data_IF_123545729147
#
_entry.id   IF_123545729147
#
_cell.length_a   1.000
_cell.length_b   1.000
_cell.length_c   1.000
_cell.angle_alpha   90.00
_cell.angle_beta   90.00
_cell.angle_gamma   90.00
#
_symmetry.space_group_name_H-M   'P 1'
#
loop_
_entity.id
_entity.type
_entity.pdbx_description
1 polymer ?
#
# COMPACT_ATOMS: atom_id res chain seq x y z
N UNK A 1 13.24 -23.90 37.74
CA UNK A 1 14.62 -24.45 37.44
C UNK A 1 15.24 -23.07 36.99
N UNK A 2 16.35 -22.58 37.86
CA UNK A 2 17.16 -21.38 38.12
C UNK A 2 18.10 -21.19 36.68
N UNK A 3 18.28 -20.17 36.27
CA UNK A 3 19.16 -20.38 34.80
C UNK A 3 20.33 -20.10 34.57
N UNK A 4 20.94 -21.04 35.76
CA UNK A 4 22.25 -20.79 36.42
C UNK A 4 23.40 -22.23 36.04
N UNK A 5 23.07 -23.48 35.51
CA UNK A 5 23.05 -24.07 35.37
C UNK A 5 23.32 -24.98 33.93
N UNK A 6 23.35 -24.12 32.78
CA UNK A 6 23.57 -24.69 31.86
C UNK A 6 24.79 -24.47 31.02
N UNK A 7 25.53 -26.20 30.78
CA UNK A 7 27.12 -26.19 30.75
C UNK A 7 27.06 -25.42 28.73
N UNK A 8 28.47 -24.55 28.94
CA UNK A 8 28.21 -23.63 27.37
C UNK A 8 28.07 -24.45 26.32
N UNK A 9 28.38 -25.89 26.39
CA UNK A 9 28.53 -26.51 25.08
C UNK A 9 26.73 -27.14 24.99
N UNK A 10 25.59 -27.00 26.19
CA UNK A 10 24.37 -26.85 25.76
C UNK A 10 23.65 -25.45 24.98
N UNK A 11 24.40 -24.44 25.51
CA UNK A 11 23.77 -22.58 25.29
C UNK A 11 23.93 -22.91 23.72
N UNK A 12 25.07 -23.57 23.15
CA UNK A 12 25.59 -23.35 21.87
C UNK A 12 24.43 -24.11 20.96
N UNK A 13 24.00 -25.57 21.65
CA UNK A 13 23.34 -26.16 20.79
C UNK A 13 21.86 -25.34 21.03
N UNK A 14 21.10 -25.06 21.92
CA UNK A 14 20.20 -24.13 22.13
C UNK A 14 19.91 -22.93 21.43
N UNK A 15 20.91 -21.89 21.03
CA UNK A 15 21.19 -21.20 20.16
C UNK A 15 20.81 -21.37 18.99
N UNK A 16 21.88 -22.61 18.39
CA UNK A 16 21.96 -22.75 16.98
C UNK A 16 20.17 -23.36 16.41
N UNK A 17 19.58 -24.12 17.55
CA UNK A 17 18.44 -24.61 17.24
C UNK A 17 17.59 -23.46 17.08
N UNK A 18 17.22 -22.22 18.15
CA UNK A 18 16.56 -21.33 17.80
C UNK A 18 17.08 -20.19 16.35
N UNK A 19 18.49 -20.73 15.79
CA UNK A 19 18.74 -20.05 14.52
C UNK A 19 18.25 -21.09 13.42
N UNK A 20 18.41 -22.08 13.42
CA UNK A 20 17.97 -22.70 12.22
C UNK A 20 16.40 -22.41 11.81
N UNK A 21 15.60 -22.44 13.27
CA UNK A 21 14.25 -22.49 12.94
C UNK A 21 13.85 -21.16 12.14
N UNK A 22 14.74 -19.76 12.58
CA UNK A 22 14.68 -18.67 12.52
C UNK A 22 14.80 -18.77 10.67
N UNK A 23 15.91 -19.48 9.89
CA UNK A 23 16.94 -19.40 9.04
C UNK A 23 15.44 -19.90 7.87
N UNK A 24 14.65 -20.67 8.40
CA UNK A 24 13.54 -21.72 7.59
C UNK A 24 12.53 -20.83 7.27
N UNK A 25 12.31 -19.90 8.07
CA UNK A 25 10.83 -18.64 7.80
C UNK A 25 10.89 -17.57 7.21
N UNK A 26 12.43 -17.33 6.85
CA UNK A 26 13.18 -15.99 6.24
C UNK A 26 13.06 -16.78 4.05
N UNK A 27 13.08 -17.98 4.17
CA UNK A 27 12.98 -18.29 2.88
C UNK A 27 11.78 -18.68 1.77
N UNK A 28 10.64 -18.24 2.83
CA UNK A 28 9.43 -17.96 1.50
C UNK A 28 9.06 -16.49 1.58
N UNK A 29 9.83 -15.82 1.20
CA UNK A 29 9.54 -14.89 0.45
C UNK A 29 8.79 -15.05 -0.91
N UNK A 30 7.38 -14.66 -0.42
CA UNK A 30 5.99 -14.55 -1.13
C UNK A 30 6.25 -13.77 -2.62
N UNK A 31 7.10 -13.64 -2.94
CA UNK A 31 7.37 -13.01 -3.82
C UNK A 31 6.79 -13.68 -5.09
N UNK A 32 5.73 -12.79 -6.16
CA UNK A 32 5.03 -13.09 -7.23
C UNK A 32 6.03 -13.89 -7.95
N UNK A 33 6.17 -14.79 -8.34
CA UNK A 33 7.49 -15.35 -9.55
C UNK A 33 6.71 -15.09 -10.90
N UNK A 34 7.21 -13.96 -11.37
CA UNK A 34 6.88 -13.98 -13.19
C UNK A 34 6.46 -15.17 -13.63
N UNK A 35 5.44 -15.36 -14.51
CA UNK A 35 5.13 -16.86 -14.84
C UNK A 35 5.16 -15.87 -16.59
N UNK A 36 5.56 -17.04 -17.34
CA UNK A 36 6.33 -16.73 -18.82
C UNK A 36 4.78 -17.11 -19.51
N UNK A 37 3.80 -17.69 -18.62
CA UNK A 37 2.86 -18.19 -19.62
C UNK A 37 1.43 -16.76 -19.93
N UNK A 38 1.07 -17.16 -21.20
CA UNK A 38 0.20 -16.04 -21.54
C UNK A 38 -1.12 -16.31 -21.76
N UNK A 39 -2.35 -15.68 -21.50
CA UNK A 39 -3.67 -16.11 -21.15
C UNK A 39 -3.77 -16.35 -22.69
N UNK A 40 -4.65 -16.71 -23.03
CA UNK A 40 -5.97 -16.25 -24.67
C UNK A 40 -6.78 -15.68 -24.30
N UNK A 41 -6.94 -14.75 -25.54
CA UNK A 41 -7.38 -13.66 -25.82
C UNK A 41 -8.96 -13.51 -25.92
N UNK A 42 -9.07 -15.04 -26.19
CA UNK A 42 -11.14 -15.03 -25.89
C UNK A 42 -11.38 -15.20 -24.32
N UNK A 43 -10.54 -15.82 -23.80
CA UNK A 43 -10.68 -15.74 -22.23
C UNK A 43 -10.98 -14.46 -21.61
N UNK A 44 -10.02 -13.56 -22.26
CA UNK A 44 -9.63 -12.32 -21.42
C UNK A 44 -11.20 -11.56 -21.92
N UNK A 45 -11.49 -11.74 -23.24
CA UNK A 45 -12.51 -10.58 -23.62
C UNK A 45 -14.07 -11.17 -22.59
N UNK A 46 -13.78 -12.95 -22.76
CA UNK A 46 -14.79 -13.02 -21.58
C UNK A 46 -15.03 -12.83 -20.25
N UNK A 47 -13.82 -12.99 -19.88
CA UNK A 47 -14.10 -11.72 -18.10
C UNK A 47 -14.06 -10.82 -18.48
N UNK A 48 -13.48 -10.03 -19.20
CA UNK A 48 -13.36 -8.64 -19.33
C UNK A 48 -15.18 -7.44 -20.05
N UNK A 49 -15.91 -9.10 -20.55
CA UNK A 49 -17.17 -8.94 -20.73
C UNK A 49 -18.23 -7.97 -19.81
N UNK A 50 -17.99 -8.90 -18.34
CA UNK A 50 -18.94 -8.66 -17.36
C UNK A 50 -18.07 -6.59 -16.76
N UNK A 51 -16.86 -6.42 -16.64
CA UNK A 51 -16.20 -6.02 -16.16
C UNK A 51 -17.01 -3.88 -16.19
N UNK A 52 -16.90 -2.77 -15.40
CA UNK A 52 -17.13 -1.62 -15.88
C UNK A 52 -16.40 -0.88 -17.21
N UNK A 53 -17.61 -0.42 -17.40
CA UNK A 53 -17.00 0.49 -18.79
C UNK A 53 -15.40 1.40 -18.77
N UNK A 54 -15.13 1.89 -17.59
CA UNK A 54 -13.48 2.24 -17.02
C UNK A 54 -12.65 1.84 -17.47
N UNK A 55 -13.04 -0.05 -16.53
CA UNK A 55 -11.82 -1.06 -16.75
C UNK A 55 -12.05 -1.84 -18.00
N UNK A 56 -13.13 -1.66 -18.73
CA UNK A 56 -12.87 -2.31 -20.01
C UNK A 56 -11.53 -1.94 -20.84
N UNK A 57 -11.71 -0.49 -20.55
CA UNK A 57 -11.03 0.93 -21.59
C UNK A 57 -9.44 0.93 -20.99
N UNK A 58 -9.57 0.78 -19.51
CA UNK A 58 -7.85 0.76 -19.26
C UNK A 58 -7.43 -0.69 -20.17
N UNK A 59 -8.26 -2.17 -19.77
CA UNK A 59 -8.02 -3.04 -20.38
C UNK A 59 -7.46 -3.20 -21.72
N UNK A 60 -8.64 -2.27 -22.49
CA UNK A 60 -8.14 -2.76 -24.05
C UNK A 60 -6.89 -1.41 -24.54
N UNK A 61 -6.33 -0.21 -23.33
CA UNK A 61 -5.06 0.85 -23.68
C UNK A 61 -3.63 -0.56 -23.50
N UNK A 62 -4.08 -1.06 -21.91
CA UNK A 62 -2.94 -2.05 -22.01
C UNK A 62 -2.52 -3.07 -22.98
N UNK A 63 -3.93 -3.99 -23.48
CA UNK A 63 -3.58 -5.10 -24.52
C UNK A 63 -3.03 -4.33 -25.72
N UNK A 64 -3.88 -3.18 -25.70
CA UNK A 64 -2.92 -2.94 -27.38
C UNK A 64 -1.50 -2.55 -27.37
N UNK A 65 -0.97 -2.14 -26.26
CA UNK A 65 0.49 -1.73 -25.68
C UNK A 65 1.33 -2.95 -25.88
N UNK A 66 0.84 -3.87 -24.83
CA UNK A 66 2.05 -4.93 -24.38
C UNK A 66 1.16 -6.32 -24.83
N UNK A 67 0.30 -6.41 -25.12
CA UNK A 67 -0.19 -7.72 -25.95
C UNK A 67 -1.30 -8.29 -24.97
N UNK A 68 -1.17 -9.80 -25.10
CA UNK A 68 -2.44 -10.53 -24.00
C UNK A 68 -1.22 -10.57 -22.75
N UNK A 69 -2.62 -10.63 -21.49
CA UNK A 69 -1.98 -10.97 -19.98
C UNK A 69 -1.55 -12.17 -19.74
N UNK A 70 -0.45 -12.19 -18.77
CA UNK A 70 0.53 -13.31 -18.13
C UNK A 70 -1.16 -14.32 -17.34
N UNK A 71 -1.49 -13.37 -16.71
CA UNK A 71 -2.42 -14.04 -15.79
C UNK A 71 -4.03 -13.07 -15.68
N UNK A 72 -5.14 -13.82 -15.74
CA UNK A 72 -6.07 -13.84 -15.85
C UNK A 72 -7.63 -14.05 -14.72
N UNK A 73 -7.79 -13.03 -14.14
CA UNK A 73 -8.90 -13.43 -13.18
C UNK A 73 -10.06 -12.96 -12.80
N UNK A 74 -11.57 -12.79 -12.76
CA UNK A 74 -12.70 -12.77 -12.65
C UNK A 74 -12.15 -10.88 -11.93
N UNK A 75 -11.34 -11.17 -11.15
CA UNK A 75 -11.00 -9.74 -10.73
C UNK A 75 -10.06 -8.27 -11.10
N UNK A 76 -9.27 -9.49 -11.75
CA UNK A 76 -7.82 -8.58 -12.11
C UNK A 76 -7.15 -9.91 -13.10
N UNK A 77 -6.41 -8.53 -14.73
CA UNK A 77 -5.52 -9.21 -14.90
C UNK A 77 -4.09 -8.47 -14.76
N UNK A 78 -3.46 -9.40 -15.01
CA UNK A 78 -1.82 -9.29 -14.67
C UNK A 78 -0.71 -9.36 -15.74
N UNK A 79 0.03 -8.54 -16.15
CA UNK A 79 1.49 -8.47 -17.20
C UNK A 79 2.60 -8.48 -16.47
N UNK A 80 3.21 -9.55 -16.54
CA UNK A 80 4.53 -9.43 -15.75
C UNK A 80 5.88 -9.23 -16.75
N UNK A 81 6.76 -8.11 -16.13
CA UNK A 81 8.13 -7.81 -16.60
C UNK A 81 7.60 -6.98 -18.30
N UNK A 82 6.60 -6.17 -18.45
CA UNK A 82 5.92 -5.49 -19.66
C UNK A 82 6.63 -4.15 -19.79
N UNK A 83 7.19 -3.88 -20.90
CA UNK A 83 8.23 -2.57 -21.36
C UNK A 83 9.20 -2.34 -19.97
N UNK A 84 8.82 -1.08 -19.28
CA UNK A 84 9.60 -0.52 -18.17
C UNK A 84 9.08 -1.16 -16.78
N UNK A 85 7.84 -1.87 -17.07
CA UNK A 85 7.44 -2.13 -15.41
C UNK A 85 7.92 -3.58 -15.49
N UNK A 86 7.94 -3.56 -14.13
CA UNK A 86 7.62 -4.89 -13.26
C UNK A 86 6.69 -6.07 -13.39
N UNK A 87 5.36 -4.73 -13.20
CA UNK A 87 4.45 -5.89 -13.42
C UNK A 87 3.04 -4.76 -13.81
N UNK A 88 2.12 -4.29 -14.31
CA UNK A 88 1.04 -3.73 -14.94
C UNK A 88 0.08 -5.08 -14.41
N UNK A 89 -1.03 -4.28 -13.81
CA UNK A 89 -2.40 -4.77 -13.35
C UNK A 89 -3.74 -3.73 -13.34
N UNK A 90 -4.52 -4.52 -13.60
CA UNK A 90 -5.69 -3.89 -14.70
C UNK A 90 -6.64 -4.66 -13.29
N UNK A 91 -7.55 -3.77 -12.59
CA UNK A 91 -8.42 -4.28 -12.32
C UNK A 91 -9.95 -4.00 -12.76
N UNK A 92 -11.10 -5.35 -12.12
CA UNK A 92 -12.16 -5.03 -12.36
C UNK A 92 -13.13 -3.87 -11.89
N UNK A 93 -12.91 -3.67 -10.70
CA UNK A 93 -13.26 -2.60 -9.83
C UNK A 93 -12.69 -1.44 -9.41
N UNK A 94 -13.24 -0.42 -9.77
CA UNK A 94 -12.14 0.83 -9.77
C UNK A 94 -12.16 1.20 -8.02
N UNK A 95 -10.43 2.06 -7.95
CA UNK A 95 -10.08 2.55 -7.08
C UNK A 95 -10.49 3.95 -6.86
N UNK A 96 -11.17 4.56 -5.77
CA UNK A 96 -11.22 6.25 -5.81
C UNK A 96 -10.35 6.36 -5.07
N UNK A 97 -9.46 7.62 -5.36
CA UNK A 97 -8.74 8.16 -4.65
C UNK A 97 -8.77 9.64 -4.84
N UNK A 98 -8.44 10.72 -3.65
CA UNK A 98 -8.63 12.43 -3.74
C UNK A 98 -6.48 12.74 -4.34
N UNK A 99 -6.17 12.05 -4.47
CA UNK A 99 -4.94 13.08 -4.63
C UNK A 99 -4.00 12.39 -6.10
N UNK A 100 -3.54 13.45 -7.09
CA UNK A 100 -3.68 14.83 -6.59
C UNK A 100 -4.87 15.44 -6.84
N UNK A 101 -5.68 15.14 -7.32
CA UNK A 101 -7.16 15.29 -7.46
C UNK A 101 -8.01 14.09 -7.25
N UNK A 102 -9.82 14.26 -6.82
CA UNK A 102 -10.55 13.06 -6.78
C UNK A 102 -10.41 12.45 -8.22
N UNK A 103 -10.44 11.18 -8.31
CA UNK A 103 -10.42 10.10 -9.03
C UNK A 103 -10.65 8.95 -9.15
N UNK A 104 -11.11 8.03 -9.87
CA UNK A 104 -10.91 5.97 -9.90
C UNK A 104 -9.72 5.81 -10.49
N UNK A 105 -9.26 4.89 -10.27
CA UNK A 105 -8.10 4.21 -10.97
C UNK A 105 -8.26 2.82 -11.01
N UNK A 106 -7.84 1.82 -12.39
CA UNK A 106 -8.40 1.03 -12.55
C UNK A 106 -7.06 -0.01 -12.98
N UNK A 107 -6.00 0.52 -13.09
CA UNK A 107 -4.32 0.35 -13.35
C UNK A 107 -3.61 0.70 -12.91
N UNK A 108 -2.78 -0.65 -12.28
CA UNK A 108 -1.49 -0.08 -11.41
C UNK A 108 -0.64 -0.82 -11.50
N UNK A 109 0.94 0.21 -12.00
CA UNK A 109 2.33 -0.33 -12.40
C UNK A 109 3.28 -0.13 -11.39
N UNK A 110 3.86 -0.91 -11.71
CA UNK A 110 4.84 -1.53 -10.45
C UNK A 110 6.77 -1.47 -11.41
N UNK A 111 7.07 -0.71 -10.66
CA UNK A 111 8.61 -0.59 -10.93
C UNK A 111 9.63 -1.11 -10.08
N UNK A 112 10.78 -1.63 -9.70
CA UNK A 112 11.80 -2.08 -8.87
C UNK A 112 12.71 -0.68 -8.64
N UNK A 113 12.15 0.73 -8.00
CA UNK A 113 13.20 1.85 -7.99
C UNK A 113 14.30 1.59 -7.41
N UNK A 114 15.60 1.41 -7.42
CA UNK A 114 16.76 1.74 -6.33
C UNK A 114 16.99 3.04 -6.43
N UNK A 115 17.07 3.55 -4.78
CA UNK A 115 17.06 4.77 -4.14
C UNK A 115 18.70 4.92 -4.30
N UNK A 116 19.09 5.54 -4.37
CA UNK A 116 20.97 6.34 -4.47
C UNK A 116 20.80 6.41 -2.66
N UNK A 117 22.08 5.89 -1.92
CA UNK A 117 21.85 5.67 -0.71
C UNK A 117 22.51 7.49 -0.31
N UNK A 118 23.09 8.02 -1.31
CA UNK A 118 23.22 9.59 -0.80
C UNK A 118 21.82 9.94 -1.15
N UNK A 119 20.41 9.87 -1.27
CA UNK A 119 19.33 10.53 -1.28
C UNK A 119 18.23 10.12 -0.18
N UNK A 120 19.10 8.99 0.89
CA UNK A 120 18.24 8.28 1.62
C UNK A 120 18.43 9.42 2.68
N UNK A 121 19.05 9.52 3.12
CA UNK A 121 19.65 11.01 4.19
C UNK A 121 18.88 12.05 4.10
N UNK A 122 18.11 12.60 3.21
CA UNK A 122 17.49 13.62 3.13
C UNK A 122 16.00 13.64 3.93
N UNK A 123 15.21 12.18 3.66
CA UNK A 123 14.12 12.05 3.98
C UNK A 123 14.08 12.08 5.75
N UNK A 124 14.66 11.87 6.81
CA UNK A 124 14.61 11.53 7.85
C UNK A 124 14.32 13.67 8.69
N UNK A 125 14.10 14.85 7.91
CA UNK A 125 14.36 15.83 8.55
C UNK A 125 12.79 16.77 8.59
N UNK A 126 11.56 15.81 8.05
CA UNK A 126 10.31 16.31 7.85
C UNK A 126 9.74 15.85 9.35
N UNK A 127 10.05 16.76 10.34
CA UNK A 127 9.15 16.90 11.03
C UNK A 127 8.72 17.94 11.73
N UNK A 128 7.81 18.62 11.09
CA UNK A 128 7.34 20.05 11.22
C UNK A 128 6.70 19.66 12.73
N UNK A 129 7.46 20.57 13.39
CA UNK A 129 6.59 21.10 15.22
C UNK A 129 5.54 21.76 14.77
N UNK A 130 4.51 21.31 14.32
CA UNK A 130 3.24 22.02 14.92
C UNK A 130 3.29 22.51 16.25
N UNK A 131 3.47 23.62 16.50
CA UNK A 131 3.08 24.04 17.58
C UNK A 131 1.97 24.47 18.33
N UNK A 132 1.16 23.17 18.66
CA UNK A 132 0.13 23.64 19.34
C UNK A 132 0.08 24.50 20.45
N UNK A 133 -0.44 25.83 20.66
CA UNK A 133 -0.39 26.64 21.60
C UNK A 133 -1.46 26.39 22.69
N UNK A 134 -2.03 25.47 23.35
CA UNK A 134 -3.11 25.29 24.18
C UNK A 134 -3.63 26.39 24.93
N UNK A 135 -4.41 27.02 24.49
CA UNK A 135 -5.30 28.27 26.08
C UNK A 135 -5.65 27.54 27.17
N UNK A 136 -4.38 28.39 28.25
CA UNK A 136 -4.50 28.00 29.45
C UNK A 136 -6.06 28.04 30.07
N UNK A 137 -6.56 27.60 30.40
CA UNK A 137 -7.82 27.02 31.02
C UNK A 137 -7.53 27.91 32.58
N UNK A 138 -8.60 28.82 32.76
CA UNK A 138 -8.94 29.01 33.95
C UNK A 138 -10.32 29.16 34.60
N UNK A 139 -10.08 28.22 35.31
CA UNK A 139 -11.75 27.95 36.29
C UNK A 139 -11.62 29.41 37.36
N UNK A 140 -12.58 29.81 36.82
CA UNK A 140 -12.54 30.96 38.08
C UNK A 140 -14.35 30.96 38.27
N UNK A 141 -14.94 30.60 39.03
CA UNK A 141 -16.50 30.28 39.37
C UNK A 141 -17.58 31.19 39.14
N UNK A 142 -18.59 31.15 39.00
CA UNK A 142 -19.73 31.75 38.84
C UNK A 142 -20.45 33.14 39.25
N UNK A 143 -20.70 34.20 38.11
CA UNK A 143 -21.89 35.01 38.89
C UNK A 143 -22.71 34.90 37.75
N UNK A 144 -24.08 34.56 38.04
CA UNK A 144 -24.95 34.80 37.31
C UNK A 144 -25.29 36.20 37.25
N UNK A 145 -26.14 36.97 36.07
CA UNK A 145 -26.67 38.36 36.43
C UNK A 145 -27.33 37.89 34.89
N UNK A 146 -28.45 38.10 34.58
CA UNK A 146 -29.85 38.26 33.74
C UNK A 146 -29.98 40.01 33.81
N UNK A 147 -30.00 40.12 32.45
CA UNK A 147 -31.35 41.25 31.90
C UNK A 147 -30.49 41.33 30.48
N UNK A 148 -31.23 41.66 29.36
CA UNK A 148 -32.67 42.34 28.46
C UNK A 148 -31.32 43.35 28.21
N UNK A 149 -32.01 44.20 26.79
CA UNK A 149 -32.47 44.28 25.90
C UNK A 149 -32.43 44.59 24.53
N UNK A 150 -32.46 44.59 23.28
CA UNK A 150 -32.82 44.91 22.38
C UNK A 150 -32.35 45.95 20.99
N UNK A 151 -32.96 44.92 19.51
CA UNK A 151 -32.16 45.49 18.77
C UNK A 151 -32.33 46.58 18.24
N UNK A 152 -31.96 47.48 17.61
CA UNK A 152 -33.04 48.56 16.45
C UNK A 152 -32.58 47.76 14.92
N UNK A 153 -33.65 48.01 14.64
CA UNK A 153 -33.77 47.77 12.95
C UNK A 153 -33.47 49.08 12.43
N UNK A 154 -32.67 49.74 11.45
CA UNK A 154 -33.40 50.35 10.23
C UNK A 154 -32.54 49.86 9.07
#
# INVERSE_FOLDING_TARGET
MEPGDMEPGDRLKTVAIGAMSAAKTAGQQAGEQPTSTIVDMQTVDTIVASWPTMSQAGVKEIVGKYGPPNEATDSRLIWFNNGPWKRTICYRDEVPHHFPNPHSDVVESFIDYRVPPENSASWHTSTAALSWSAPKAKCRRAVTWRLLISSPST
#
